data_IF_939488594805
#
_entry.id   IF_939488594805
#
_cell.length_a   1.000
_cell.length_b   1.000
_cell.length_c   1.000
_cell.angle_alpha   90.00
_cell.angle_beta   90.00
_cell.angle_gamma   90.00
#
_symmetry.space_group_name_H-M   'P 1'
#
loop_
_entity.id
_entity.type
_entity.pdbx_description
1 polymer ?
#
# COMPACT_ATOMS: atom_id res chain seq x y z
N UNK A 1 -20.14 8.66 -16.93
CA UNK A 1 -19.56 8.79 -15.29
C UNK A 1 -18.42 9.78 -14.79
N UNK A 2 -18.54 10.13 -14.35
CA UNK A 2 -17.15 11.04 -14.10
C UNK A 2 -16.32 9.90 -12.91
N UNK A 3 -15.33 9.57 -13.63
CA UNK A 3 -14.71 8.37 -12.77
C UNK A 3 -14.10 9.11 -11.71
N UNK A 4 -14.77 8.32 -10.30
CA UNK A 4 -14.07 9.18 -8.81
C UNK A 4 -12.63 8.51 -9.07
N UNK A 5 -11.87 9.40 -8.60
CA UNK A 5 -10.09 9.35 -8.33
C UNK A 5 -10.22 8.76 -6.69
N UNK A 6 -10.16 8.17 -6.30
CA UNK A 6 -9.71 7.80 -4.82
C UNK A 6 -8.05 7.97 -4.65
N UNK A 7 -8.21 9.01 -3.62
CA UNK A 7 -6.65 9.47 -3.46
C UNK A 7 -5.91 8.63 -1.53
N UNK A 8 -4.88 7.99 -1.95
CA UNK A 8 -4.90 7.32 -0.27
C UNK A 8 -4.30 8.36 0.34
N UNK A 9 -4.85 8.82 1.47
CA UNK A 9 -4.10 9.46 2.90
C UNK A 9 -2.65 9.23 3.52
N UNK A 10 -1.86 9.59 3.04
CA UNK A 10 -0.84 9.19 3.46
C UNK A 10 -0.45 9.20 5.53
N UNK A 11 -0.96 10.00 6.32
CA UNK A 11 -1.16 9.73 7.30
C UNK A 11 -2.27 8.57 8.14
N UNK A 12 -2.81 8.08 7.84
CA UNK A 12 -3.25 7.10 8.11
C UNK A 12 -3.51 5.68 7.32
N UNK A 13 -2.20 5.79 6.47
CA UNK A 13 -1.85 4.40 5.63
C UNK A 13 -0.70 4.32 5.95
N UNK A 14 -0.11 2.91 5.52
CA UNK A 14 1.41 2.04 6.21
C UNK A 14 1.76 0.80 5.38
N UNK A 15 2.55 1.03 3.96
CA UNK A 15 3.14 0.18 3.29
C UNK A 15 4.11 -0.29 4.01
N UNK A 16 4.21 -1.67 4.45
CA UNK A 16 5.12 -2.73 5.19
C UNK A 16 5.54 -3.88 4.51
N UNK A 17 6.29 -4.22 4.11
CA UNK A 17 6.85 -5.74 3.54
C UNK A 17 7.71 -6.70 5.27
N UNK A 18 7.32 -7.92 4.77
CA UNK A 18 8.00 -8.91 5.59
C UNK A 18 8.68 -9.82 4.60
N UNK A 19 10.44 -10.05 4.76
CA UNK A 19 10.87 -11.30 4.19
C UNK A 19 11.36 -12.40 4.99
N UNK A 20 10.98 -13.43 4.83
CA UNK A 20 11.49 -14.19 5.58
C UNK A 20 13.23 -14.42 4.88
N UNK A 21 14.38 -14.43 6.01
CA UNK A 21 15.43 -14.83 5.84
C UNK A 21 15.68 -15.99 6.64
N UNK A 22 16.66 -16.72 5.66
CA UNK A 22 17.28 -18.02 6.28
C UNK A 22 16.16 -19.14 7.30
N UNK A 23 14.75 -18.82 6.45
CA UNK A 23 13.68 -19.56 7.49
C UNK A 23 13.42 -19.87 8.76
N UNK A 24 14.73 -18.61 9.93
CA UNK A 24 14.32 -18.48 10.85
C UNK A 24 13.69 -17.03 11.62
N UNK A 25 14.10 -16.31 10.90
CA UNK A 25 14.35 -14.88 11.23
C UNK A 25 13.59 -14.19 10.17
N UNK A 26 13.15 -12.67 10.21
CA UNK A 26 12.28 -12.39 9.28
C UNK A 26 12.81 -10.49 9.15
N UNK A 27 13.31 -10.10 8.37
CA UNK A 27 13.24 -8.78 7.83
C UNK A 27 11.81 -8.09 7.58
N UNK A 28 11.51 -7.00 8.87
CA UNK A 28 10.39 -6.02 8.35
C UNK A 28 10.58 -4.85 7.68
N UNK A 29 10.17 -4.11 6.57
CA UNK A 29 10.75 -2.72 6.43
C UNK A 29 9.26 -1.96 6.11
N UNK A 30 9.49 -0.63 5.93
CA UNK A 30 7.78 0.01 5.69
C UNK A 30 8.54 0.84 4.83
N UNK A 31 7.89 1.57 3.52
CA UNK A 31 7.74 2.59 3.33
C UNK A 31 7.44 3.53 3.19
N UNK A 32 8.22 4.78 3.63
CA UNK A 32 7.96 5.91 4.29
C UNK A 32 6.94 7.02 3.68
N UNK A 33 7.45 7.07 2.32
CA UNK A 33 7.16 7.69 1.18
C UNK A 33 5.97 6.58 0.37
N UNK A 34 5.10 6.74 -0.20
CA UNK A 34 4.53 6.16 -0.63
C UNK A 34 3.01 6.83 -1.46
N UNK A 35 2.69 6.51 -2.50
CA UNK A 35 0.99 7.19 -3.13
C UNK A 35 0.22 5.99 -3.30
N UNK A 36 -0.67 5.97 -3.98
CA UNK A 36 -1.65 4.82 -4.51
C UNK A 36 -2.83 5.45 -4.28
N UNK A 37 -3.32 5.42 -5.65
CA UNK A 37 -4.85 6.09 -6.37
C UNK A 37 -5.86 5.01 -6.98
N UNK A 38 -6.48 4.45 -6.40
CA UNK A 38 -7.96 3.69 -7.03
C UNK A 38 -8.71 4.41 -8.23
N UNK A 39 -8.88 3.90 -9.14
CA UNK A 39 -9.78 3.95 -9.85
C UNK A 39 -11.09 3.22 -10.23
N UNK A 40 -12.14 3.61 -10.15
CA UNK A 40 -13.48 3.31 -10.15
C UNK A 40 -13.99 2.10 -10.58
N UNK A 41 -13.12 1.45 -12.05
CA UNK A 41 -13.67 0.51 -12.69
C UNK A 41 -12.74 -0.69 -11.99
N UNK A 42 -12.19 -0.32 -10.94
CA UNK A 42 -11.83 -1.74 -9.88
C UNK A 42 -12.86 -2.46 -9.07
N UNK A 43 -14.07 -1.19 -8.69
CA UNK A 43 -15.31 -2.04 -7.94
C UNK A 43 -16.21 -2.51 -8.69
N UNK A 44 -15.92 -2.43 -9.81
CA UNK A 44 -17.61 -3.02 -10.99
C UNK A 44 -17.57 -4.46 -11.32
#
# INVERSE_FOLDING_TARGET
MENAKWTLDPTHSELTFKVKHLMISNVKGEFKNFSAGIDNEDFS
#
